data_IF_759839529947
#
_entry.id   IF_759839529947
#
_cell.length_a   1.000
_cell.length_b   1.000
_cell.length_c   1.000
_cell.angle_alpha   90.00
_cell.angle_beta   90.00
_cell.angle_gamma   90.00
#
_symmetry.space_group_name_H-M   'P 1'
#
loop_
_entity.id
_entity.type
_entity.pdbx_description
1 polymer ?
#
# COMPACT_ATOMS: atom_id res chain seq x y z
N UNK A 1 19.30 -16.50 2.34
CA UNK A 1 18.38 -17.24 1.93
C UNK A 1 16.96 -17.12 2.09
N UNK A 2 17.17 -15.18 1.51
CA UNK A 2 15.47 -14.55 1.69
C UNK A 2 14.93 -14.48 0.38
N UNK A 3 15.77 -14.60 -0.49
CA UNK A 3 15.25 -14.12 -1.72
C UNK A 3 14.31 -15.15 -2.31
N UNK A 4 13.90 -15.96 -2.38
CA UNK A 4 13.16 -17.20 -3.01
C UNK A 4 11.66 -16.76 -2.61
N UNK A 5 11.52 -16.49 -1.40
CA UNK A 5 10.20 -16.15 -0.61
C UNK A 5 9.87 -15.06 -0.97
N UNK A 6 10.33 -14.09 -0.70
CA UNK A 6 10.44 -12.61 -1.40
C UNK A 6 9.68 -12.46 -2.84
N UNK A 7 10.44 -13.34 -3.64
CA UNK A 7 10.37 -13.05 -4.99
C UNK A 7 8.94 -13.89 -5.27
N UNK A 8 9.07 -15.09 -4.44
CA UNK A 8 7.28 -15.41 -4.73
C UNK A 8 6.09 -15.13 -4.25
N UNK A 9 6.38 -14.20 -3.07
CA UNK A 9 5.58 -13.15 -2.58
C UNK A 9 5.12 -12.08 -3.63
N UNK A 10 6.34 -11.19 -4.48
CA UNK A 10 6.16 -10.55 -5.18
C UNK A 10 5.03 -11.05 -6.68
N UNK A 11 5.30 -11.85 -6.77
CA UNK A 11 4.64 -12.48 -7.96
C UNK A 11 3.21 -12.61 -8.02
N UNK A 12 3.03 -13.30 -6.31
CA UNK A 12 1.39 -13.50 -5.71
C UNK A 12 0.57 -11.65 -5.42
N UNK A 13 1.41 -10.75 -5.14
CA UNK A 13 0.96 -10.06 -4.83
C UNK A 13 1.03 -9.00 -6.44
N UNK A 14 1.36 -9.16 -7.52
CA UNK A 14 1.29 -9.06 -8.70
C UNK A 14 -0.25 -9.37 -8.96
N UNK A 15 -0.01 -10.99 -9.03
CA UNK A 15 -1.75 -11.65 -8.98
C UNK A 15 -2.81 -10.79 -8.47
N UNK A 16 -2.87 -11.01 -7.43
CA UNK A 16 -4.02 -10.12 -6.31
C UNK A 16 -4.47 -8.46 -7.05
N UNK A 17 -2.99 -7.78 -6.85
CA UNK A 17 -3.37 -6.75 -7.98
C UNK A 17 -4.17 -6.32 -9.00
N UNK A 18 -3.60 -7.61 -9.79
CA UNK A 18 -4.38 -7.68 -11.32
C UNK A 18 -5.49 -8.30 -11.42
N UNK A 19 -5.82 -9.01 -10.17
CA UNK A 19 -7.56 -9.34 -10.08
C UNK A 19 -8.33 -8.64 -8.81
N UNK A 20 -7.83 -7.56 -8.67
CA UNK A 20 -8.37 -6.57 -7.73
C UNK A 20 -8.76 -7.37 -6.76
N UNK A 21 -7.86 -8.70 -6.07
CA UNK A 21 -7.97 -9.11 -4.71
C UNK A 21 -7.09 -8.32 -3.41
N UNK A 22 -7.76 -6.89 -3.81
CA UNK A 22 -6.76 -5.96 -2.11
C UNK A 22 -7.13 -6.57 -1.08
N UNK A 23 -7.71 -7.14 -0.60
CA UNK A 23 -7.82 -7.79 0.78
C UNK A 23 -6.54 -8.97 1.20
N UNK A 24 -6.51 -9.73 -0.51
CA UNK A 24 -5.69 -10.74 -0.03
C UNK A 24 -3.54 -10.16 -0.40
N UNK A 25 -3.78 -8.87 -0.90
CA UNK A 25 -2.56 -8.56 -1.59
C UNK A 25 -2.30 -7.83 -0.56
N UNK A 26 -3.10 -6.93 0.53
CA UNK A 26 -2.70 -6.24 1.75
C UNK A 26 -1.83 -7.44 2.54
N UNK A 27 -2.79 -8.65 2.99
CA UNK A 27 -1.76 -9.57 3.43
C UNK A 27 -0.29 -9.88 3.46
N UNK A 28 -0.23 -10.00 1.82
CA UNK A 28 1.44 -10.30 1.54
C UNK A 28 1.89 -9.06 1.62
N UNK A 29 1.66 -8.28 1.57
CA UNK A 29 2.22 -6.80 1.54
C UNK A 29 2.53 -6.59 3.30
N UNK A 30 1.62 -6.66 4.03
CA UNK A 30 1.72 -7.03 5.68
C UNK A 30 3.20 -7.62 6.28
N UNK A 31 3.29 -9.33 5.44
CA UNK A 31 4.60 -10.23 5.62
C UNK A 31 5.64 -8.91 4.97
N UNK A 32 5.57 -8.45 3.92
CA UNK A 32 6.94 -8.28 3.77
C UNK A 32 6.64 -6.90 4.22
N UNK A 33 6.36 -5.53 4.71
CA UNK A 33 6.69 -4.79 5.35
C UNK A 33 6.85 -5.20 6.53
N UNK A 34 6.80 -6.28 7.15
CA UNK A 34 7.31 -6.42 8.71
C UNK A 34 8.17 -7.57 8.68
N UNK A 35 9.32 -8.14 7.25
CA UNK A 35 10.27 -9.01 7.02
C UNK A 35 11.45 -7.63 6.33
N UNK A 36 11.24 -6.37 5.95
CA UNK A 36 11.24 -5.32 5.31
C UNK A 36 10.85 -3.93 4.95
N UNK A 37 11.11 -2.99 5.40
CA UNK A 37 9.84 -2.02 5.29
C UNK A 37 10.31 -1.74 4.65
N UNK A 38 10.46 -1.67 2.98
CA UNK A 38 10.46 -0.65 2.06
C UNK A 38 9.23 0.53 1.37
N UNK A 39 9.89 1.36 1.17
CA UNK A 39 8.82 3.18 1.01
C UNK A 39 7.52 2.18 0.11
N UNK A 40 8.20 1.48 -0.83
CA UNK A 40 7.67 1.16 -1.94
C UNK A 40 6.02 -0.21 -1.22
N UNK A 41 6.73 -0.79 -0.66
CA UNK A 41 5.52 -1.78 -0.01
C UNK A 41 5.15 -0.76 1.34
N UNK A 42 5.10 -0.30 1.81
CA UNK A 42 3.92 0.81 2.59
C UNK A 42 3.43 1.76 1.77
N UNK A 43 4.17 1.98 0.57
CA UNK A 43 3.27 2.72 0.33
C UNK A 43 1.91 2.26 -0.77
N UNK A 44 2.38 0.53 -1.37
CA UNK A 44 1.33 -0.31 -2.33
C UNK A 44 0.11 -0.66 -0.89
N UNK A 45 0.77 -1.00 0.30
CA UNK A 45 -0.51 -1.35 0.99
C UNK A 45 -1.61 0.21 1.31
N UNK A 46 -0.67 1.07 1.26
CA UNK A 46 -1.74 2.11 1.35
C UNK A 46 -2.81 2.76 0.02
N UNK A 47 -2.08 2.22 -0.99
CA UNK A 47 -3.08 2.16 -2.10
C UNK A 47 -4.48 1.22 -1.97
N UNK A 48 -3.68 -0.18 -1.39
CA UNK A 48 -4.78 -1.15 -1.55
C UNK A 48 -5.75 -0.99 -0.28
N UNK A 49 -5.57 -0.62 0.36
CA UNK A 49 -6.79 0.07 1.37
C UNK A 49 -7.36 1.19 0.78
N UNK A 50 -6.70 2.25 0.21
CA UNK A 50 -7.45 3.15 -0.40
C UNK A 50 -8.99 2.08 -1.70
N UNK A 51 -8.52 1.40 -1.94
CA UNK A 51 -9.29 0.90 -3.28
C UNK A 51 -9.97 0.03 -2.43
N UNK A 52 -9.88 -0.15 -0.92
CA UNK A 52 -11.30 -0.54 -0.11
C UNK A 52 -11.98 0.38 1.13
N UNK A 53 -11.61 1.68 0.31
CA UNK A 53 -11.80 2.84 1.34
C UNK A 53 -11.78 2.84 2.94
N UNK A 54 -10.86 2.22 3.10
CA UNK A 54 -9.70 1.95 4.70
C UNK A 54 -8.94 3.48 4.96
N UNK A 55 -9.90 4.57 4.80
CA UNK A 55 -8.84 5.77 4.62
C UNK A 55 -7.74 6.08 6.24
N UNK A 56 -8.48 5.51 7.10
CA UNK A 56 -7.27 5.37 8.07
C UNK A 56 -6.08 4.68 8.27
N UNK A 57 -6.54 3.74 7.89
CA UNK A 57 -5.35 2.96 7.17
C UNK A 57 -4.38 3.41 6.31
N UNK A 58 -5.00 4.04 5.30
CA UNK A 58 -4.47 4.84 4.14
C UNK A 58 -3.38 5.86 4.81
N UNK A 59 -4.35 7.15 5.67
CA UNK A 59 -3.38 8.23 6.41
C UNK A 59 -2.09 7.57 7.26
N UNK A 60 -1.88 6.41 7.63
CA UNK A 60 -1.17 5.55 8.57
C UNK A 60 0.08 5.28 7.75
N UNK A 61 -0.40 4.92 6.76
CA UNK A 61 0.74 3.92 5.86
C UNK A 61 1.26 5.49 5.00
N UNK A 62 0.47 6.39 4.78
CA UNK A 62 1.19 7.31 3.95
C UNK A 62 2.21 8.96 5.04
N UNK A 63 1.77 8.38 6.20
CA UNK A 63 2.47 9.26 7.27
C UNK A 63 3.69 8.34 7.25
N UNK A 64 3.97 6.95 7.60
CA UNK A 64 5.22 6.19 7.53
C UNK A 64 5.49 6.36 6.46
N UNK A 65 5.15 6.52 5.21
CA UNK A 65 5.97 6.80 3.99
C UNK A 65 6.96 7.76 3.70
N UNK A 66 6.05 9.02 4.34
CA UNK A 66 6.54 10.51 4.03
C UNK A 66 7.39 10.68 5.36
N UNK A 67 7.88 9.59 6.67
CA UNK A 67 8.76 9.69 7.43
C UNK A 67 10.04 9.25 7.37
N UNK A 68 10.06 8.17 6.18
CA UNK A 68 11.18 7.30 5.45
C UNK A 68 11.82 8.49 4.43
N UNK A 69 10.65 8.81 3.46
CA UNK A 69 10.98 9.91 2.00
C UNK A 69 10.01 11.06 2.16
N UNK A 70 10.31 12.14 2.92
CA UNK A 70 9.45 13.50 2.63
C UNK A 70 9.27 13.37 1.46
N UNK A 71 9.66 13.40 0.28
CA UNK A 71 10.05 13.95 -1.39
C UNK A 71 8.66 12.65 -1.82
N UNK A 72 8.29 12.02 -1.21
CA UNK A 72 7.03 10.90 -1.85
C UNK A 72 5.73 11.49 -2.48
N UNK A 73 5.87 12.55 -3.73
CA UNK A 73 4.58 12.78 -3.92
C UNK A 73 3.06 11.91 -3.90
N UNK A 74 3.42 10.70 -4.08
CA UNK A 74 2.30 10.22 -4.41
C UNK A 74 1.79 9.79 -2.70
N UNK A 75 2.43 9.60 -2.36
CA UNK A 75 2.32 9.94 -0.59
C UNK A 75 1.20 10.68 0.21
N UNK A 76 1.73 12.32 -0.45
CA UNK A 76 1.17 13.17 -0.14
C UNK A 76 -0.27 13.11 -1.23
N UNK A 77 -0.17 12.83 -2.32
CA UNK A 77 -1.83 12.74 -3.48
C UNK A 77 -2.36 11.70 -2.68
N UNK A 78 -2.37 10.39 -2.06
CA UNK A 78 -2.99 9.24 -1.55
C UNK A 78 -3.45 10.04 -0.49
N UNK A 79 -2.40 10.28 0.28
CA UNK A 79 -3.01 10.95 1.95
C UNK A 79 -4.38 11.83 1.69
N UNK A 80 -4.05 13.21 0.53
CA UNK A 80 -4.90 14.12 0.25
C UNK A 80 -6.69 13.16 -0.35
N UNK A 81 -6.12 12.30 -0.93
CA UNK A 81 -7.51 11.34 -1.58
C UNK A 81 -8.10 10.99 -0.48
N UNK A 82 -7.60 10.21 1.32
CA UNK A 82 -7.93 9.89 2.04
C UNK A 82 -8.69 10.43 2.35
N UNK A 83 -8.10 11.80 2.87
CA UNK A 83 -8.71 12.90 4.06
C UNK A 83 -10.23 13.72 3.15
N UNK A 84 -10.13 14.33 1.97
CA UNK A 84 -11.00 14.48 1.42
C UNK A 84 -12.17 13.71 1.07
N UNK A 85 -12.84 13.58 1.94
CA UNK A 85 -14.09 12.76 1.52
C UNK A 85 -14.66 13.06 0.19
N UNK A 86 -14.40 12.80 -1.23
CA UNK A 86 -14.47 12.97 -2.37
C UNK A 86 -15.40 12.29 -2.99
N UNK A 87 -16.51 13.38 -3.13
CA UNK A 87 -17.69 13.12 -4.11
C UNK A 87 -16.83 12.65 -5.36
N UNK A 88 -16.78 11.41 -5.01
CA UNK A 88 -16.95 10.31 -5.97
C UNK A 88 -17.92 10.65 -7.04
N UNK A 89 -17.78 11.40 -8.32
CA UNK A 89 -19.31 11.70 -8.87
C UNK A 89 -19.72 10.53 -9.24
N UNK A 90 -20.98 10.88 -9.79
CA UNK A 90 -22.05 9.78 -10.19
C UNK A 90 -21.69 9.22 -11.81
#
# INVERSE_FOLDING_TARGET
>A
MATSAATSQRTELAKHCSSKDWSKAIRILDSLVSQNASIQDIWNRAFCYSQLELHKHVIKDCDRALQLDDSLLQAYILKVCAVVPGEKGT
#
